data_IF_005999559827
#
_entry.id   IF_005999559827
#
_cell.length_a   1.000
_cell.length_b   1.000
_cell.length_c   1.000
_cell.angle_alpha   90.00
_cell.angle_beta   90.00
_cell.angle_gamma   90.00
#
_symmetry.space_group_name_H-M   'P 1'
#
loop_
_entity.id
_entity.type
_entity.pdbx_description
1 polymer ?
#
# COMPACT_ATOMS: atom_id res chain seq x y z
N UNK A 1 -13.74 -19.71 33.49
CA UNK A 1 -14.45 -20.88 32.13
C UNK A 1 -14.84 -19.58 30.62
N UNK A 2 -15.37 -18.94 31.00
CA UNK A 2 -15.25 -17.84 30.16
C UNK A 2 -14.33 -17.00 29.15
N UNK A 3 -13.05 -16.72 30.50
CA UNK A 3 -11.77 -16.35 29.51
C UNK A 3 -11.15 -17.41 29.01
N UNK A 4 -11.13 -18.32 29.28
CA UNK A 4 -10.58 -20.08 28.58
C UNK A 4 -11.19 -19.69 26.94
N UNK A 5 -12.04 -20.11 26.81
CA UNK A 5 -13.12 -20.20 25.26
C UNK A 5 -12.88 -18.72 24.28
N UNK A 6 -12.35 -17.59 25.05
CA UNK A 6 -12.19 -16.60 24.06
C UNK A 6 -10.70 -16.32 23.27
N UNK A 7 -9.95 -17.23 24.21
CA UNK A 7 -8.54 -17.27 24.06
C UNK A 7 -8.22 -18.12 23.02
N UNK A 8 -8.97 -19.13 22.83
CA UNK A 8 -9.37 -20.55 22.28
C UNK A 8 -9.46 -20.25 20.84
N UNK A 9 -10.72 -19.04 20.97
CA UNK A 9 -11.27 -18.91 19.82
C UNK A 9 -10.67 -17.82 18.94
N UNK A 10 -9.66 -17.08 19.72
CA UNK A 10 -8.84 -16.20 19.16
C UNK A 10 -7.66 -16.57 18.40
N UNK A 11 -7.03 -17.51 19.25
CA UNK A 11 -5.82 -18.59 18.42
C UNK A 11 -6.06 -19.17 17.03
N UNK A 12 -7.54 -19.81 16.81
CA UNK A 12 -8.18 -20.37 16.01
C UNK A 12 -8.23 -19.54 14.82
N UNK A 13 -8.77 -18.38 14.85
CA UNK A 13 -9.01 -17.53 14.00
C UNK A 13 -7.71 -16.46 13.68
N UNK A 14 -6.73 -16.61 14.53
CA UNK A 14 -5.45 -16.22 13.97
C UNK A 14 -5.00 -17.27 13.06
N UNK A 15 -5.19 -18.40 13.17
CA UNK A 15 -4.39 -19.65 12.75
C UNK A 15 -4.63 -19.97 10.94
N UNK A 16 -5.87 -19.67 10.70
CA UNK A 16 -6.96 -19.62 9.77
C UNK A 16 -6.64 -18.13 8.74
N UNK A 17 -6.14 -17.21 9.81
CA UNK A 17 -5.69 -16.02 8.67
C UNK A 17 -3.87 -16.03 8.51
N UNK A 18 -3.40 -16.86 8.92
CA UNK A 18 -2.05 -17.31 8.61
C UNK A 18 -2.08 -18.01 7.81
N UNK A 19 -2.85 -19.43 8.21
CA UNK A 19 -3.16 -19.81 6.58
C UNK A 19 -3.56 -19.80 5.46
N UNK A 20 -4.12 -18.41 5.38
CA UNK A 20 -5.04 -18.29 4.15
C UNK A 20 -3.72 -17.22 3.39
N UNK A 21 -2.90 -16.21 4.40
CA UNK A 21 -1.80 -15.45 4.31
C UNK A 21 -0.61 -16.47 3.67
N UNK A 22 0.00 -17.56 4.10
CA UNK A 22 0.48 -18.03 3.49
C UNK A 22 0.60 -18.66 2.51
N UNK A 23 -0.58 -19.15 1.86
CA UNK A 23 -1.26 -19.38 0.35
C UNK A 23 -1.32 -18.09 -0.46
N UNK A 24 -1.13 -16.99 -0.19
CA UNK A 24 -1.14 -15.87 -0.80
C UNK A 24 0.09 -15.74 -1.99
N UNK A 25 0.15 -15.45 -3.32
CA UNK A 25 1.06 -15.26 -4.24
C UNK A 25 2.43 -14.17 -3.55
N UNK A 26 3.20 -14.45 -3.19
CA UNK A 26 4.68 -13.86 -3.64
C UNK A 26 5.30 -13.33 -4.80
N UNK A 27 5.62 -12.07 -4.81
CA UNK A 27 5.48 -11.55 -5.98
C UNK A 27 7.43 -10.47 -6.20
N UNK A 28 7.91 -10.72 -6.88
CA UNK A 28 8.75 -9.86 -6.98
C UNK A 28 8.56 -8.48 -7.77
N UNK A 29 8.94 -7.03 -7.44
CA UNK A 29 8.64 -6.05 -7.71
C UNK A 29 9.28 -5.93 -9.65
N UNK A 30 8.38 -5.99 -10.51
CA UNK A 30 8.61 -5.64 -11.79
C UNK A 30 9.61 -4.53 -12.49
N UNK A 31 10.27 -4.85 -13.19
CA UNK A 31 11.50 -3.89 -13.89
C UNK A 31 10.79 -3.01 -14.77
N UNK A 32 9.96 -1.86 -14.27
CA UNK A 32 9.29 -0.61 -14.72
C UNK A 32 9.14 0.49 -13.50
N UNK A 33 8.74 1.32 -14.62
CA UNK A 33 8.49 2.56 -13.46
C UNK A 33 7.36 2.77 -12.37
N UNK A 34 7.59 2.95 -11.17
CA UNK A 34 6.49 3.12 -10.43
C UNK A 34 6.33 5.12 -10.23
N UNK A 35 5.42 4.73 -9.48
CA UNK A 35 5.10 6.81 -9.53
C UNK A 35 4.88 7.12 -7.66
N UNK A 36 5.01 7.86 -7.25
CA UNK A 36 4.36 8.49 -5.73
C UNK A 36 4.17 9.82 -6.08
N UNK A 37 2.99 10.54 -5.87
CA UNK A 37 2.39 11.43 -6.14
C UNK A 37 2.34 12.25 -4.25
N UNK A 38 2.77 13.35 -4.04
CA UNK A 38 2.60 13.90 -2.76
C UNK A 38 2.11 15.47 -3.02
N UNK A 39 0.78 15.78 -1.84
CA UNK A 39 0.22 16.77 -1.90
C UNK A 39 1.76 17.74 -1.68
N UNK A 40 1.79 19.05 -1.94
CA UNK A 40 2.86 20.37 -1.47
C UNK A 40 2.14 20.91 -0.40
N UNK A 41 2.60 21.43 0.55
CA UNK A 41 1.86 22.09 2.08
C UNK A 41 2.62 23.37 1.92
N UNK A 42 1.75 24.61 2.02
CA UNK A 42 3.02 25.93 1.75
C UNK A 42 3.58 26.18 2.74
N UNK A 43 3.66 25.70 4.03
CA UNK A 43 5.08 25.63 5.53
C UNK A 43 6.07 24.76 4.32
N UNK A 44 6.35 23.86 3.28
CA UNK A 44 7.00 23.27 3.28
C UNK A 44 8.56 23.95 3.09
N UNK A 45 9.47 23.27 3.84
CA UNK A 45 10.66 23.75 3.36
C UNK A 45 11.39 23.30 2.24
N UNK A 46 11.55 22.38 2.00
CA UNK A 46 11.90 21.94 0.98
C UNK A 46 11.09 22.09 -0.53
N UNK A 47 10.45 23.31 -0.49
CA UNK A 47 9.85 23.64 -1.91
C UNK A 47 10.06 25.33 -1.69
N UNK A 48 10.57 25.58 -3.38
CA UNK A 48 10.61 27.07 -3.69
C UNK A 48 9.48 27.49 -4.30
N UNK A 49 8.90 28.56 -3.53
CA UNK A 49 7.94 29.21 -4.24
C UNK A 49 8.49 30.68 -4.87
N UNK A 50 7.44 31.03 -6.22
CA UNK A 50 7.55 32.27 -6.34
C UNK A 50 6.97 33.42 -5.62
N UNK A 51 6.97 34.58 -6.08
CA UNK A 51 6.63 36.04 -5.21
C UNK A 51 4.90 36.17 -5.43
N UNK A 52 4.18 35.31 -5.79
CA UNK A 52 2.50 34.81 -5.69
C UNK A 52 2.39 33.85 -5.06
N UNK A 53 3.38 32.92 -4.36
CA UNK A 53 3.07 31.90 -3.23
C UNK A 53 2.85 30.28 -4.46
N UNK A 54 2.89 30.57 -5.46
CA UNK A 54 2.81 28.97 -6.09
C UNK A 54 4.74 28.36 -6.18
N UNK A 55 4.37 27.33 -5.99
CA UNK A 55 5.56 26.50 -6.23
C UNK A 55 6.37 26.29 -7.82
N UNK A 56 7.44 26.56 -7.15
CA UNK A 56 8.39 26.74 -9.06
C UNK A 56 8.97 25.09 -9.48
N UNK A 57 9.09 23.92 -8.08
CA UNK A 57 9.21 23.24 -8.38
C UNK A 57 8.73 21.88 -7.63
N UNK A 58 8.33 20.71 -7.98
CA UNK A 58 7.93 19.56 -6.84
C UNK A 58 8.92 18.95 -6.33
N UNK A 59 9.14 17.94 -5.21
CA UNK A 59 10.25 17.82 -4.57
C UNK A 59 11.80 17.04 -5.48
N UNK A 60 12.86 17.41 -4.90
CA UNK A 60 14.14 16.73 -5.21
C UNK A 60 13.65 15.11 -5.17
N UNK A 61 14.44 14.50 -5.45
CA UNK A 61 14.98 13.11 -5.59
C UNK A 61 14.96 12.52 -4.36
N UNK A 62 15.75 13.34 -3.61
CA UNK A 62 16.41 12.82 -2.01
C UNK A 62 14.79 12.97 -1.62
N UNK A 63 14.08 13.86 -1.47
CA UNK A 63 13.17 14.29 -1.00
C UNK A 63 11.74 13.48 -1.24
N UNK A 64 11.81 12.78 -2.54
CA UNK A 64 10.08 12.26 -3.26
C UNK A 64 9.96 10.93 -2.49
N UNK A 65 11.04 9.83 -1.90
CA UNK A 65 10.94 9.27 -0.66
C UNK A 65 9.45 9.38 -0.07
N UNK A 66 9.81 8.52 1.49
CA UNK A 66 8.98 8.40 2.75
C UNK A 66 9.52 9.34 2.90
N UNK A 67 7.97 10.43 3.34
CA UNK A 67 7.71 11.65 4.35
C UNK A 67 8.80 11.32 5.68
N UNK A 68 8.95 12.59 6.31
CA UNK A 68 9.65 12.22 7.42
C UNK A 68 8.27 11.92 8.54
N UNK A 69 8.73 11.01 9.79
CA UNK A 69 7.69 10.56 10.33
C UNK A 69 6.99 11.70 10.72
N UNK A 70 7.24 12.39 11.57
CA UNK A 70 6.79 13.76 12.17
C UNK A 70 5.39 13.74 10.85
N UNK A 71 5.69 13.79 9.80
CA UNK A 71 4.34 14.08 8.80
C UNK A 71 3.55 13.06 8.00
N UNK A 72 3.32 11.66 8.76
CA UNK A 72 3.24 10.71 8.54
C UNK A 72 1.40 10.94 9.57
N UNK A 73 0.64 10.56 8.62
CA UNK A 73 -0.51 10.67 9.27
C UNK A 73 -1.08 8.81 8.77
N UNK A 74 -2.03 8.24 10.19
CA UNK A 74 -2.47 6.52 9.68
C UNK A 74 -2.70 6.50 8.12
N UNK A 75 -2.40 5.40 8.05
CA UNK A 75 -3.10 4.99 6.62
C UNK A 75 -3.50 3.46 6.47
N UNK A 76 -3.67 2.86 5.27
CA UNK A 76 -3.80 1.41 5.05
C UNK A 76 -3.22 0.23 5.67
N UNK A 77 -1.69 0.83 5.60
CA UNK A 77 -0.84 -0.21 5.62
C UNK A 77 -0.19 0.21 7.15
N UNK A 78 0.21 1.70 7.24
CA UNK A 78 0.62 2.43 8.84
C UNK A 78 0.10 2.63 9.55
N UNK A 79 0.48 2.51 11.13
CA UNK A 79 0.25 3.55 12.24
C UNK A 79 0.78 5.20 11.89
N UNK A 80 0.53 6.17 12.86
CA UNK A 80 0.88 7.47 12.82
C UNK A 80 1.92 6.99 13.33
N UNK A 81 3.06 8.25 12.50
CA UNK A 81 4.18 8.51 12.55
C UNK A 81 5.37 6.96 11.98
N UNK A 82 4.29 6.31 11.68
CA UNK A 82 4.73 4.54 11.16
C UNK A 82 5.36 4.82 10.07
N UNK A 83 6.53 4.65 9.04
CA UNK A 83 7.09 5.06 7.46
C UNK A 83 6.75 4.11 6.95
N UNK A 84 5.65 3.88 5.72
CA UNK A 84 5.20 2.82 4.92
C UNK A 84 5.43 4.11 3.43
N UNK A 85 6.20 3.40 2.44
CA UNK A 85 6.37 3.93 0.86
C UNK A 85 5.38 3.64 0.18
N UNK A 86 4.05 4.46 -0.30
CA UNK A 86 2.79 4.10 -1.06
C UNK A 86 3.69 4.91 -2.68
N UNK A 87 3.45 3.60 -3.41
CA UNK A 87 3.44 4.09 -4.87
C UNK A 87 2.68 3.24 -5.78
N UNK A 88 2.50 4.04 -7.01
CA UNK A 88 1.52 3.57 -7.99
C UNK A 88 1.72 3.26 -9.04
N UNK A 89 1.52 2.05 -9.75
CA UNK A 89 2.03 1.51 -11.55
C UNK A 89 1.84 2.70 -12.38
N UNK A 90 0.95 3.99 -12.09
CA UNK A 90 1.10 5.07 -13.23
C UNK A 90 0.82 6.29 -12.54
N UNK A 91 0.95 7.55 -12.75
CA UNK A 91 0.90 8.98 -12.33
C UNK A 91 -0.34 9.03 -11.97
N UNK A 92 -1.21 8.54 -13.07
CA UNK A 92 -2.72 9.52 -12.78
C UNK A 92 -3.20 8.71 -11.42
N UNK A 93 -3.00 7.23 -11.32
CA UNK A 93 -2.96 6.56 -9.66
C UNK A 93 -2.51 7.06 -8.90
N UNK A 94 -1.09 7.47 -8.58
CA UNK A 94 -0.04 8.24 -7.76
C UNK A 94 -1.19 9.11 -6.86
N UNK A 95 -1.32 10.36 -8.32
CA UNK A 95 -2.13 11.58 -8.02
C UNK A 95 -3.59 11.34 -7.39
N UNK A 96 -4.55 10.42 -7.52
CA UNK A 96 -5.72 10.37 -6.57
C UNK A 96 -5.46 9.81 -5.88
N UNK A 97 -4.43 8.61 -5.24
CA UNK A 97 -4.47 7.78 -4.18
C UNK A 97 -3.69 9.38 -3.07
N UNK A 98 -2.90 10.34 -3.96
CA UNK A 98 -2.45 11.79 -2.51
C UNK A 98 -3.47 12.65 -2.26
N UNK A 99 -5.28 12.02 -2.99
CA UNK A 99 -5.90 12.82 -2.34
C UNK A 99 -6.36 14.46 -2.54
N UNK A 100 -5.06 14.78 -3.12
CA UNK A 100 -5.27 16.54 -3.27
C UNK A 100 -6.73 17.46 -3.54
N UNK A 101 -6.51 18.19 -2.86
CA UNK A 101 -8.22 18.85 -2.62
C UNK A 101 -7.95 19.49 -4.54
N UNK A 102 -8.90 19.87 -4.84
CA UNK A 102 -8.85 20.26 -6.30
C UNK A 102 -8.36 22.16 -6.00
N UNK A 103 -7.25 22.23 -7.17
CA UNK A 103 -6.50 23.50 -6.96
C UNK A 103 -5.11 23.28 -6.33
N UNK A 104 -4.96 22.38 -5.60
CA UNK A 104 -3.78 21.81 -4.96
C UNK A 104 -2.43 21.76 -5.76
N UNK A 105 -1.14 21.69 -5.66
CA UNK A 105 0.16 21.32 -6.14
C UNK A 105 0.30 19.82 -5.55
N UNK A 106 0.31 19.35 -6.61
CA UNK A 106 1.15 17.51 -6.55
C UNK A 106 2.64 17.39 -6.70
N UNK A 107 3.13 16.95 -5.98
CA UNK A 107 4.55 16.37 -6.64
C UNK A 107 4.40 15.05 -6.96
N UNK A 108 4.85 14.63 -8.45
CA UNK A 108 4.92 13.34 -8.95
C UNK A 108 6.33 12.73 -9.35
N UNK A 109 6.73 12.11 -8.35
CA UNK A 109 8.15 12.05 -9.22
C UNK A 109 8.10 10.07 -9.56
N UNK A 110 8.68 9.70 -10.49
CA UNK A 110 8.89 8.31 -10.66
C UNK A 110 10.48 7.92 -9.65
N UNK A 111 9.99 6.10 -9.61
CA UNK A 111 11.01 5.53 -9.07
C UNK A 111 11.48 4.43 -10.13
N UNK A 112 11.96 3.84 -9.30
CA UNK A 112 12.99 2.43 -9.48
C UNK A 112 13.25 1.80 -8.79
N UNK A 113 13.25 0.26 -8.93
CA UNK A 113 13.66 -0.87 -7.47
C UNK A 113 15.16 -1.32 -7.86
N UNK A 114 16.05 -1.24 -7.10
CA UNK A 114 17.62 -1.75 -7.24
C UNK A 114 17.70 -3.00 -6.85
N UNK A 115 16.51 -3.73 -5.84
CA UNK A 115 16.46 -5.38 -5.88
C UNK A 115 15.71 -5.66 -5.90
N UNK A 116 15.15 -7.09 -5.25
CA UNK A 116 14.60 -7.80 -5.79
C UNK A 116 13.44 -7.66 -4.52
N UNK A 117 12.75 -7.16 -4.24
CA UNK A 117 11.94 -6.73 -3.06
C UNK A 117 10.82 -7.83 -3.14
N UNK A 118 10.65 -8.32 -2.47
CA UNK A 118 9.69 -9.75 -2.52
C UNK A 118 7.90 -8.87 -1.67
N UNK A 119 6.91 -8.87 -2.54
CA UNK A 119 5.51 -8.24 -1.86
C UNK A 119 4.37 -9.46 -1.92
N UNK A 120 3.82 -9.53 -0.91
CA UNK A 120 2.53 -10.67 -1.25
C UNK A 120 2.09 -9.70 -1.90
N UNK A 121 0.82 -10.31 -3.14
CA UNK A 121 -0.14 -9.95 -3.95
C UNK A 121 -1.45 -9.74 -3.87
N UNK A 122 -2.08 -9.46 -3.47
CA UNK A 122 -3.40 -9.07 -3.32
C UNK A 122 -4.28 -8.45 -4.28
N UNK A 123 -3.81 -8.73 -5.63
CA UNK A 123 -4.34 -8.25 -6.86
C UNK A 123 -5.44 -9.34 -6.90
N UNK A 124 -6.68 -9.46 -7.84
CA UNK A 124 -7.30 -9.90 -8.47
C UNK A 124 -7.05 -11.42 -8.67
N UNK A 125 -7.57 -12.73 -8.62
CA UNK A 125 -6.90 -13.76 -9.41
C UNK A 125 -7.46 -13.81 -10.60
N UNK A 126 -7.19 -13.97 -11.79
CA UNK A 126 -7.28 -14.57 -12.98
C UNK A 126 -8.45 -15.61 -13.21
N UNK A 127 -9.40 -15.64 -13.87
CA UNK A 127 -9.81 -16.83 -14.24
C UNK A 127 -9.19 -17.88 -14.03
N UNK A 128 -7.77 -17.96 -14.73
CA UNK A 128 -7.28 -19.34 -14.77
C UNK A 128 -6.91 -19.65 -13.53
N UNK A 129 -6.12 -18.68 -12.56
CA UNK A 129 -5.97 -18.86 -11.40
C UNK A 129 -7.19 -19.68 -10.63
N UNK A 130 -8.38 -19.05 -10.54
CA UNK A 130 -9.48 -19.36 -10.00
C UNK A 130 -9.55 -20.98 -9.95
N UNK A 131 -9.29 -21.11 -11.80
CA UNK A 131 -9.69 -22.47 -12.05
C UNK A 131 -8.65 -23.68 -11.47
N UNK A 132 -7.39 -23.36 -11.19
CA UNK A 132 -6.07 -24.01 -10.50
C UNK A 132 -6.83 -24.32 -9.10
N UNK A 133 -7.43 -23.03 -8.21
CA UNK A 133 -7.46 -23.32 -7.28
C UNK A 133 -8.51 -24.50 -6.60
N UNK A 134 -9.66 -24.43 -7.66
CA UNK A 134 -11.18 -25.19 -7.75
C UNK A 134 -10.72 -26.85 -8.11
N UNK A 135 -9.65 -26.66 -8.68
CA UNK A 135 -8.99 -28.83 -8.93
C UNK A 135 -8.46 -28.98 -7.42
N UNK A 136 -7.99 -28.29 -6.90
CA UNK A 136 -6.99 -28.90 -6.04
C UNK A 136 -7.54 -29.45 -4.45
N UNK A 137 -8.54 -28.90 -4.42
CA UNK A 137 -8.95 -29.72 -2.60
C UNK A 137 -9.87 -28.73 -2.54
N UNK A 138 -11.61 -29.28 -2.92
CA UNK A 138 -12.66 -29.08 -2.63
C UNK A 138 -13.32 -28.29 -1.38
N UNK A 139 -12.84 -28.27 -0.29
CA UNK A 139 -13.51 -28.05 0.97
C UNK A 139 -12.24 -26.23 1.82
N UNK A 140 -10.73 -26.82 1.33
CA UNK A 140 -9.97 -25.77 2.13
C UNK A 140 -9.94 -24.50 0.53
N UNK A 141 -9.63 -24.88 -0.38
CA UNK A 141 -9.57 -23.98 -1.60
C UNK A 141 -11.31 -22.95 -1.18
N UNK A 142 -12.36 -23.59 -1.35
CA UNK A 142 -13.08 -22.38 -1.05
C UNK A 142 -13.07 -21.64 0.13
N UNK A 143 -12.83 -21.66 1.07
CA UNK A 143 -12.69 -20.97 2.17
C UNK A 143 -11.60 -20.31 2.34
N UNK A 144 -10.13 -20.63 1.33
CA UNK A 144 -9.27 -19.63 1.14
C UNK A 144 -9.55 -18.59 0.19
N UNK A 145 -10.09 -19.46 -0.57
CA UNK A 145 -10.96 -18.28 -1.98
C UNK A 145 -11.65 -17.02 -1.17
N UNK A 146 -12.33 -17.70 -0.55
CA UNK A 146 -13.56 -16.64 0.06
C UNK A 146 -12.43 -15.67 1.17
N UNK A 147 -11.88 -16.05 1.86
CA UNK A 147 -10.81 -15.73 2.87
C UNK A 147 -10.32 -14.13 2.39
N UNK A 148 -9.59 -14.82 0.98
CA UNK A 148 -8.58 -14.01 0.33
C UNK A 148 -9.49 -13.01 -0.38
N UNK A 149 -10.53 -13.20 -1.07
CA UNK A 149 -11.55 -12.20 -1.77
C UNK A 149 -11.79 -11.50 -0.28
N UNK A 150 -11.64 -11.51 0.88
CA UNK A 150 -12.69 -10.52 1.93
C UNK A 150 -11.13 -9.32 2.30
N UNK A 151 -10.04 -10.47 1.84
CA UNK A 151 -8.37 -9.59 2.34
C UNK A 151 -8.32 -8.60 1.26
N UNK A 152 -8.85 -8.55 -0.06
CA UNK A 152 -8.65 -7.76 -1.25
C UNK A 152 -9.60 -6.77 -0.78
N UNK A 153 -11.00 -7.10 -0.43
CA UNK A 153 -11.73 -6.19 -0.46
C UNK A 153 -11.42 -5.15 0.80
N UNK A 154 -10.77 -5.65 1.96
CA UNK A 154 -10.69 -4.86 3.06
C UNK A 154 -9.22 -3.67 2.26
N UNK A 155 -8.38 -4.30 1.48
CA UNK A 155 -7.18 -3.76 1.10
C UNK A 155 -7.53 -2.79 -0.28
N UNK A 156 -8.88 -3.12 -0.86
CA UNK A 156 -9.07 -2.41 -1.35
C UNK A 156 -10.28 -0.91 -1.56
N UNK A 157 -11.04 -1.39 -0.35
CA UNK A 157 -12.23 -0.51 0.18
C UNK A 157 -11.30 1.28 0.11
N UNK A 158 -12.82 1.84 0.11
CA UNK A 158 -12.45 3.42 -0.07
C UNK A 158 -12.26 3.54 1.55
N UNK A 159 -11.60 4.03 2.05
CA UNK A 159 -11.50 4.86 3.39
C UNK A 159 -10.93 6.23 3.92
N UNK A 160 -12.12 6.37 4.11
CA UNK A 160 -12.54 8.14 4.07
C UNK A 160 -11.98 9.03 5.49
N UNK A 161 -12.22 7.80 6.21
CA UNK A 161 -11.82 8.07 7.88
C UNK A 161 -10.66 7.33 8.92
N UNK A 162 -9.82 7.93 9.56
CA UNK A 162 -9.39 7.07 10.32
C UNK A 162 -9.28 6.00 10.74
N UNK A 163 -10.83 5.91 11.33
CA UNK A 163 -11.53 4.75 11.93
C UNK A 163 -11.16 3.41 10.99
N UNK A 164 -11.69 3.72 10.05
CA UNK A 164 -11.62 2.42 8.34
C UNK A 164 -10.90 2.06 8.34
N UNK A 165 -9.42 2.63 8.72
CA UNK A 165 -8.22 1.96 8.51
C UNK A 165 -7.63 1.17 9.43
N UNK A 166 -8.76 1.29 10.66
CA UNK A 166 -8.24 0.24 12.05
C UNK A 166 -8.37 -1.19 11.19
N UNK A 167 -9.26 -2.44 10.30
CA UNK A 167 -9.23 -3.33 10.27
C UNK A 167 -8.00 -3.37 8.85
N UNK A 168 -7.53 -2.43 8.21
CA UNK A 168 -6.48 -2.74 6.91
C UNK A 168 -5.33 -2.96 7.90
N UNK A 169 -5.09 -1.87 8.80
CA UNK A 169 -3.69 -1.91 9.54
C UNK A 169 -3.91 -3.16 10.24
N UNK A 170 -4.84 -3.43 11.05
CA UNK A 170 -4.45 -4.50 11.87
C UNK A 170 -4.15 -6.22 10.86
N UNK A 171 -4.40 -6.10 9.66
CA UNK A 171 -4.72 -7.18 8.68
C UNK A 171 -2.88 -6.88 8.41
N UNK A 172 -2.20 -6.08 7.88
CA UNK A 172 -1.33 -5.84 7.37
C UNK A 172 -0.09 -5.73 8.66
N UNK A 173 -0.08 -5.53 9.79
CA UNK A 173 0.58 -5.52 10.90
C UNK A 173 0.56 -6.93 10.97
N UNK A 174 -0.53 -7.61 11.47
CA UNK A 174 -0.15 -9.34 11.16
C UNK A 174 0.59 -9.30 10.19
N UNK A 175 0.57 -9.39 8.60
CA UNK A 175 1.45 -9.80 7.56
C UNK A 175 2.61 -9.05 7.93
N UNK A 176 3.03 -8.07 8.91
CA UNK A 176 4.43 -7.67 9.23
C UNK A 176 5.07 -8.59 9.93
N UNK A 177 4.28 -8.66 10.92
CA UNK A 177 4.63 -9.61 12.40
C UNK A 177 5.03 -11.02 11.79
N UNK A 178 4.44 -11.56 10.74
CA UNK A 178 4.29 -13.03 10.87
C UNK A 178 4.74 -13.97 9.23
N UNK A 179 5.30 -12.72 8.55
CA UNK A 179 5.56 -12.92 6.72
C UNK A 179 6.70 -12.45 6.43
N UNK A 180 7.60 -13.12 6.28
CA UNK A 180 8.66 -12.44 5.53
C UNK A 180 8.47 -12.25 3.96
N UNK A 181 8.25 -10.64 3.97
CA UNK A 181 7.70 -9.84 3.08
C UNK A 181 7.80 -8.25 2.92
N UNK A 182 8.48 -7.62 2.29
CA UNK A 182 8.88 -5.89 2.22
C UNK A 182 8.08 -5.20 2.32
N UNK A 183 6.92 -5.74 1.87
CA UNK A 183 4.79 -5.13 1.07
C UNK A 183 4.53 -5.76 1.11
N UNK A 184 3.38 -4.80 0.70
CA UNK A 184 2.15 -5.69 -0.08
C UNK A 184 1.79 -5.01 -1.16
N UNK A 185 1.18 -5.71 -2.32
CA UNK A 185 0.68 -5.36 -3.54
C UNK A 185 -0.90 -5.43 -3.50
N UNK A 186 -1.47 -4.23 -4.39
CA UNK A 186 -2.95 -4.33 -4.04
C UNK A 186 -3.56 -3.24 -5.00
N UNK A 187 -5.23 -3.66 -5.52
CA UNK A 187 -5.53 -2.66 -6.42
C UNK A 187 -6.14 -1.37 -5.83
N UNK A 188 -5.71 -0.12 -6.71
CA UNK A 188 -6.62 0.87 -6.25
C UNK A 188 -7.58 0.92 -6.49
N UNK A 189 -8.70 1.81 -5.64
CA UNK A 189 -10.00 1.60 -5.72
C UNK A 189 -10.53 3.03 -6.68
N UNK A 190 -9.88 3.86 -7.04
CA UNK A 190 -9.87 4.89 -7.99
C UNK A 190 -9.71 4.83 -9.62
N UNK A 191 -8.70 3.50 -9.66
CA UNK A 191 -8.14 3.31 -11.11
C UNK A 191 -8.49 2.25 -11.67
N UNK A 192 -8.33 1.03 -10.51
CA UNK A 192 -7.94 -0.30 -10.84
C UNK A 192 -7.02 -0.98 -11.05
N UNK A 193 -6.14 0.00 -11.40
CA UNK A 193 -4.23 -0.04 -11.29
C UNK A 193 -3.69 -0.74 -9.90
N UNK A 194 -2.62 -0.92 -10.06
CA UNK A 194 -1.29 -1.47 -9.03
C UNK A 194 -1.46 -0.72 -8.04
N UNK A 195 -1.29 -0.76 -7.17
CA UNK A 195 -0.48 -0.08 -5.70
C UNK A 195 0.27 -0.94 -4.67
N UNK A 196 1.58 -0.22 -4.69
CA UNK A 196 1.95 -0.93 -3.14
C UNK A 196 2.45 -0.11 -2.13
N UNK A 197 2.23 -1.07 -0.77
CA UNK A 197 2.80 -0.51 0.67
C UNK A 197 4.04 -1.20 0.61
N UNK A 198 4.84 -0.66 0.75
CA UNK A 198 6.51 -1.16 1.21
C UNK A 198 6.61 -0.48 2.41
N UNK A 199 7.35 -1.42 3.51
CA UNK A 199 7.41 -0.96 4.93
C UNK A 199 8.92 -0.94 5.21
N UNK A 200 9.59 -2.28 4.34
CA UNK A 200 11.10 -2.35 4.81
C UNK A 200 12.00 -1.34 3.75
N UNK A 201 13.27 -1.21 4.24
CA UNK A 201 14.27 -0.25 3.92
C UNK A 201 14.14 0.52 2.45
N UNK A 202 13.63 1.45 2.40
CA UNK A 202 14.04 2.04 1.03
C UNK A 202 15.14 2.38 0.36
N UNK A 203 16.31 2.32 0.84
CA UNK A 203 17.68 2.50 0.31
C UNK A 203 17.79 2.08 -0.85
N UNK A 204 16.85 1.17 -1.65
CA UNK A 204 17.25 0.04 -2.69
C UNK A 204 16.22 1.08 -3.95
N UNK A 205 15.67 2.05 -3.36
CA UNK A 205 14.50 3.09 -4.09
C UNK A 205 15.43 4.21 -4.50
N UNK A 206 15.37 4.49 -6.23
CA UNK A 206 15.50 5.67 -6.40
C UNK A 206 14.80 6.44 -6.91
N UNK A 207 14.42 7.76 -6.69
CA UNK A 207 13.67 8.62 -6.79
C UNK A 207 13.99 8.92 -8.05
N UNK A 208 13.50 10.08 -8.81
CA UNK A 208 13.64 11.21 -10.14
C UNK A 208 13.22 12.54 -9.35
N UNK A 209 13.25 14.05 -9.51
CA UNK A 209 13.23 14.76 -9.30
C UNK A 209 11.39 14.77 -9.38
N UNK A 210 10.75 15.57 -8.54
CA UNK A 210 8.87 15.55 -8.85
C UNK A 210 8.66 15.97 -9.82
N UNK A 211 8.07 16.34 -11.23
CA UNK A 211 7.06 17.13 -11.63
C UNK A 211 6.08 17.44 -10.47
N UNK A 212 5.81 18.86 -11.08
CA UNK A 212 4.25 19.77 -10.25
C UNK A 212 3.50 19.36 -11.72
N UNK A 213 2.32 18.92 -10.97
CA UNK A 213 0.58 18.74 -10.99
C UNK A 213 -0.18 19.55 -10.10
N UNK A 214 -1.53 20.27 -11.30
CA UNK A 214 -2.67 20.77 -10.42
C UNK A 214 -3.49 19.37 -10.37
N UNK A 215 -3.75 19.28 -8.81
CA UNK A 215 -4.72 18.11 -8.73
C UNK A 215 -6.33 19.10 -9.07
#
# INVERSE_FOLDING_TARGET
>A
MFESKNQDNKQDNLSCILSCLNQCDRVTIPEKKWYRARVINEDDADIVYDGMGNPLRGYLSDKSGVAPAKYISSGRANDRYEQVLYIAEDEETAQKEARADEGRYVSVASCNFQNDMVLMDFSPYTEEQLSDYANTNFSDSQLNTYMFTQIQKILTMPEYSEKEYIISRTLVKCIKENMDVSGILYISHFTGKKNMAIWDDNKFIKFTDGCLKLA
#
